data_IF_584024037995
#
_entry.id   IF_584024037995
#
_cell.length_a   1.000
_cell.length_b   1.000
_cell.length_c   1.000
_cell.angle_alpha   90.00
_cell.angle_beta   90.00
_cell.angle_gamma   90.00
#
_symmetry.space_group_name_H-M   'P 1'
#
loop_
_entity.id
_entity.type
_entity.pdbx_description
1 polymer ?
#
# COMPACT_ATOMS: atom_id res chain seq x y z
N UNK A 1 -21.17 4.40 48.07
CA UNK A 1 -20.24 3.75 47.31
C UNK A 1 -21.02 3.91 45.75
N UNK A 2 -22.49 2.93 46.07
CA UNK A 2 -23.15 2.63 44.82
C UNK A 2 -24.26 4.11 44.24
N UNK A 3 -24.43 4.62 45.41
CA UNK A 3 -25.54 5.59 44.51
C UNK A 3 -25.36 6.72 43.87
N UNK A 4 -24.22 7.24 43.85
CA UNK A 4 -23.67 8.47 42.90
C UNK A 4 -23.05 8.09 41.93
N UNK A 5 -22.43 7.22 41.06
CA UNK A 5 -22.60 6.31 40.21
C UNK A 5 -23.83 5.62 39.43
N UNK A 6 -24.68 5.16 40.56
CA UNK A 6 -26.24 5.11 39.93
C UNK A 6 -26.83 6.16 39.22
N UNK A 7 -26.30 7.00 39.81
CA UNK A 7 -27.44 8.95 39.22
C UNK A 7 -26.68 8.93 38.35
N UNK A 8 -25.35 8.67 38.38
CA UNK A 8 -24.26 9.56 36.70
C UNK A 8 -24.75 8.37 35.90
N UNK A 9 -24.74 7.12 35.79
CA UNK A 9 -24.95 6.14 34.68
C UNK A 9 -26.66 6.25 33.97
N UNK A 10 -27.42 6.84 35.41
CA UNK A 10 -28.79 7.13 35.03
C UNK A 10 -29.29 8.00 34.23
N UNK A 11 -28.25 9.18 34.66
CA UNK A 11 -28.46 11.11 34.30
C UNK A 11 -27.72 10.37 32.52
N UNK A 12 -26.47 9.81 32.49
CA UNK A 12 -25.78 9.37 31.33
C UNK A 12 -26.73 8.28 30.26
N UNK A 13 -27.55 7.82 30.51
CA UNK A 13 -28.61 7.01 29.91
C UNK A 13 -29.53 7.90 30.09
N UNK A 14 -30.07 8.21 30.06
CA UNK A 14 -31.38 9.36 30.14
C UNK A 14 -30.98 10.67 28.82
N UNK A 15 -29.54 11.30 28.98
CA UNK A 15 -29.37 12.02 28.26
C UNK A 15 -29.07 10.94 26.72
N UNK A 16 -28.27 10.48 27.06
CA UNK A 16 -28.06 9.39 25.39
C UNK A 16 -29.00 8.67 25.03
N UNK A 17 -30.63 8.69 25.22
CA UNK A 17 -32.42 8.27 25.39
C UNK A 17 -32.60 9.85 24.30
N UNK A 18 -32.16 10.86 25.28
CA UNK A 18 -32.79 12.02 24.79
C UNK A 18 -31.96 12.80 23.14
N UNK A 19 -30.91 12.50 23.67
CA UNK A 19 -29.85 12.70 22.12
C UNK A 19 -29.82 12.03 21.20
N UNK A 20 -30.36 10.92 21.10
CA UNK A 20 -30.95 9.74 20.02
C UNK A 20 -32.19 10.35 18.95
N UNK A 21 -33.23 11.16 19.54
CA UNK A 21 -34.13 11.57 18.95
C UNK A 21 -33.61 13.08 18.19
N UNK A 22 -32.34 14.00 18.52
CA UNK A 22 -32.28 15.14 18.67
C UNK A 22 -30.88 14.79 17.02
N UNK A 23 -31.28 15.26 16.14
CA UNK A 23 -30.48 15.05 14.57
C UNK A 23 -29.10 15.92 15.14
N UNK A 24 -27.94 15.27 15.90
CA UNK A 24 -26.96 15.91 16.14
C UNK A 24 -26.25 16.52 14.83
N UNK A 25 -26.19 18.00 14.71
CA UNK A 25 -25.03 18.16 13.53
C UNK A 25 -23.90 17.65 13.66
N UNK A 26 -23.26 16.86 12.92
CA UNK A 26 -22.42 15.71 12.85
C UNK A 26 -20.79 16.42 13.36
N UNK A 27 -21.21 17.49 13.89
CA UNK A 27 -19.62 18.57 13.44
C UNK A 27 -18.95 18.27 14.78
N UNK A 28 -19.66 17.87 15.87
CA UNK A 28 -18.76 18.29 17.36
C UNK A 28 -18.71 16.76 17.47
N UNK A 29 -17.15 16.52 17.60
CA UNK A 29 -16.41 15.69 17.85
C UNK A 29 -16.34 16.01 19.44
N UNK A 30 -16.70 14.65 20.31
CA UNK A 30 -16.47 14.78 21.65
C UNK A 30 -14.95 14.33 21.92
N UNK A 31 -14.03 15.65 21.87
CA UNK A 31 -12.60 15.69 22.34
C UNK A 31 -12.73 15.29 24.25
N UNK A 32 -11.44 14.70 24.47
CA UNK A 32 -11.67 14.44 25.68
C UNK A 32 -11.28 15.68 26.84
N UNK A 33 -11.09 16.93 25.64
CA UNK A 33 -11.01 17.82 26.68
C UNK A 33 -12.09 18.27 27.65
N UNK A 34 -13.21 17.51 27.07
CA UNK A 34 -14.66 18.10 27.39
C UNK A 34 -14.65 17.90 28.76
N UNK A 35 -14.39 16.59 29.28
CA UNK A 35 -14.74 15.90 30.55
C UNK A 35 -15.37 16.52 31.67
N UNK A 36 -14.79 17.49 32.16
CA UNK A 36 -14.96 18.53 33.38
C UNK A 36 -16.55 18.74 33.54
N UNK A 37 -17.08 18.98 32.02
CA UNK A 37 -18.56 20.00 31.66
C UNK A 37 -19.55 18.26 32.06
N UNK A 38 -19.05 17.03 32.29
CA UNK A 38 -19.87 16.32 32.15
C UNK A 38 -19.74 15.02 33.58
N UNK A 39 -18.97 15.82 34.44
CA UNK A 39 -19.16 15.45 35.86
C UNK A 39 -20.08 15.98 36.64
N UNK A 40 -20.87 15.47 37.79
CA UNK A 40 -21.72 16.26 38.51
C UNK A 40 -21.42 17.10 39.53
N UNK A 41 -21.39 18.40 39.09
CA UNK A 41 -21.56 19.94 40.02
C UNK A 41 -20.09 19.19 40.73
N UNK A 42 -19.11 19.24 40.22
CA UNK A 42 -18.03 19.29 40.54
C UNK A 42 -16.99 20.35 40.76
N UNK A 43 -16.38 20.64 41.50
CA UNK A 43 -15.60 21.88 42.06
C UNK A 43 -14.01 20.93 41.40
N UNK A 44 -13.32 21.87 40.19
CA UNK A 44 -12.23 21.60 40.20
C UNK A 44 -11.02 22.32 40.17
N UNK A 45 -10.01 22.26 40.67
CA UNK A 45 -8.88 22.86 40.78
C UNK A 45 -8.09 23.85 39.59
N UNK A 46 -8.59 23.63 38.28
CA UNK A 46 -7.59 24.05 37.41
C UNK A 46 -8.95 25.45 37.24
N UNK A 47 -9.93 25.17 37.20
CA UNK A 47 -10.97 27.09 36.82
C UNK A 47 -10.03 27.71 38.16
N UNK A 48 -9.78 27.71 39.39
CA UNK A 48 -9.35 27.88 40.41
C UNK A 48 -8.05 28.55 40.34
N UNK A 49 -7.44 27.92 40.22
CA UNK A 49 -5.52 28.44 39.52
C UNK A 49 -5.87 28.93 38.41
N UNK A 50 -6.60 29.45 37.34
CA UNK A 50 -6.95 29.93 36.10
C UNK A 50 -7.11 31.29 36.96
N UNK A 51 -8.31 31.64 37.72
CA UNK A 51 -8.79 32.89 38.26
C UNK A 51 -8.11 33.58 39.20
N UNK A 52 -7.51 32.61 40.29
CA UNK A 52 -7.12 32.76 41.55
C UNK A 52 -5.51 32.75 41.23
N UNK A 53 -4.65 32.02 40.65
CA UNK A 53 -3.24 31.93 40.55
C UNK A 53 -2.21 32.93 40.96
N UNK A 54 -1.74 33.11 42.09
CA UNK A 54 -0.72 34.16 41.93
C UNK A 54 0.49 33.73 41.07
N UNK A 55 0.74 34.90 40.47
CA UNK A 55 1.48 34.07 39.90
C UNK A 55 3.11 35.27 39.68
N UNK A 56 3.52 34.44 41.20
CA UNK A 56 5.16 35.25 41.51
C UNK A 56 6.08 34.27 41.52
N UNK A 57 7.25 35.00 40.57
CA UNK A 57 8.61 34.72 40.20
C UNK A 57 9.77 34.79 40.78
N UNK A 58 10.35 34.15 41.58
CA UNK A 58 12.04 34.25 42.07
C UNK A 58 12.55 33.74 41.02
N UNK A 59 13.90 33.94 40.28
CA UNK A 59 14.76 33.62 39.94
C UNK A 59 16.15 34.02 39.84
N UNK A 60 16.95 32.54 40.57
CA UNK A 60 18.11 32.53 40.68
C UNK A 60 18.74 32.69 39.54
N UNK A 61 20.40 33.43 38.95
CA UNK A 61 20.70 33.04 37.46
C UNK A 61 21.50 31.95 37.95
N UNK A 62 21.62 30.97 36.34
CA UNK A 62 22.26 30.21 36.30
C UNK A 62 21.57 28.53 36.30
N UNK A 63 20.28 28.44 36.10
CA UNK A 63 20.04 27.14 35.26
C UNK A 63 18.62 27.97 34.47
N UNK A 64 19.23 27.37 32.84
CA UNK A 64 17.58 27.26 31.95
C UNK A 64 16.58 26.35 32.29
N UNK A 65 15.71 26.22 32.32
CA UNK A 65 14.48 25.48 32.19
C UNK A 65 14.18 24.70 31.03
N UNK A 66 14.38 23.91 30.76
CA UNK A 66 13.67 23.43 29.56
C UNK A 66 12.06 23.00 30.25
N UNK A 67 11.51 23.73 29.83
CA UNK A 67 9.68 24.01 29.52
C UNK A 67 9.64 24.84 28.45
N UNK A 68 8.74 24.43 27.62
CA UNK A 68 8.04 24.85 26.12
C UNK A 68 7.53 26.21 26.63
N UNK A 69 8.00 27.32 25.91
CA UNK A 69 7.89 28.39 25.73
C UNK A 69 6.61 28.83 25.31
N UNK A 70 5.70 29.53 25.97
CA UNK A 70 4.31 29.52 25.49
C UNK A 70 4.13 30.77 24.72
N UNK A 71 4.66 30.43 23.31
CA UNK A 71 5.12 31.60 22.62
C UNK A 71 4.17 31.05 21.24
N UNK A 72 2.89 30.33 21.06
CA UNK A 72 1.90 29.91 19.81
C UNK A 72 0.40 29.80 20.29
N UNK A 73 -0.32 31.07 19.94
CA UNK A 73 -1.34 31.05 20.06
C UNK A 73 -2.14 30.63 19.36
N UNK A 74 -1.66 29.10 18.58
CA UNK A 74 -2.30 28.22 18.08
C UNK A 74 -3.06 27.14 18.36
N UNK A 75 -2.64 26.27 19.56
CA UNK A 75 -2.81 24.93 19.92
C UNK A 75 -4.65 25.74 20.66
N UNK A 76 -5.08 24.89 19.78
CA UNK A 76 -6.50 24.95 19.69
C UNK A 76 -7.02 24.36 21.14
N UNK A 77 -6.63 23.16 21.15
CA UNK A 77 -6.92 22.50 22.74
C UNK A 77 -6.69 23.14 23.73
N UNK A 78 -5.53 23.99 23.78
CA UNK A 78 -5.46 25.02 25.38
C UNK A 78 -6.75 25.73 25.29
N UNK A 79 -7.33 26.62 24.03
CA UNK A 79 -8.51 27.71 23.94
C UNK A 79 -9.21 26.68 24.40
N UNK A 80 -9.95 25.64 24.10
CA UNK A 80 -10.84 24.66 24.80
C UNK A 80 -10.62 24.66 25.95
N UNK A 81 -9.81 24.52 26.51
CA UNK A 81 -9.44 23.94 28.53
C UNK A 81 -9.71 25.03 29.37
N UNK A 82 -9.00 26.76 28.88
CA UNK A 82 -9.12 28.04 28.80
C UNK A 82 -10.64 27.99 29.53
N UNK A 83 -11.21 27.84 27.99
CA UNK A 83 -13.17 29.00 28.02
C UNK A 83 -13.79 27.71 28.50
N UNK A 84 -13.50 25.73 28.88
CA UNK A 84 -14.08 25.27 29.59
C UNK A 84 -13.80 25.22 30.91
N UNK A 85 -12.92 25.88 31.75
CA UNK A 85 -12.60 26.59 32.78
C UNK A 85 -12.89 27.85 32.92
N UNK A 86 -13.30 28.94 32.42
CA UNK A 86 -13.93 30.17 32.33
C UNK A 86 -15.76 29.75 32.50
N UNK A 87 -15.78 29.33 31.57
CA UNK A 87 -17.27 28.30 32.18
C UNK A 87 -17.75 28.02 33.76
N UNK A 88 -16.76 26.88 34.02
CA UNK A 88 -16.92 26.34 35.20
C UNK A 88 -17.00 27.36 36.18
N UNK A 89 -16.40 28.56 36.25
CA UNK A 89 -15.93 29.37 37.33
C UNK A 89 -17.48 30.02 37.08
N UNK A 90 -18.08 30.80 35.88
CA UNK A 90 -18.86 31.40 36.03
C UNK A 90 -19.79 30.65 36.75
N UNK A 91 -19.98 29.16 36.64
CA UNK A 91 -21.16 27.96 37.30
C UNK A 91 -21.07 28.50 38.77
N UNK A 92 -19.56 28.09 39.01
CA UNK A 92 -19.06 27.96 41.08
C UNK A 92 -19.86 29.82 41.37
N UNK A 93 -19.47 30.69 40.55
CA UNK A 93 -20.01 32.10 41.08
C UNK A 93 -21.59 32.52 41.35
N UNK A 94 -22.36 31.53 39.93
CA UNK A 94 -23.85 32.25 40.21
C UNK A 94 -24.41 31.20 40.49
N UNK A 95 -23.88 29.23 40.99
CA UNK A 95 -24.97 28.26 41.42
C UNK A 95 -23.91 27.53 42.15
N UNK A 96 -23.27 28.22 43.33
CA UNK A 96 -22.38 27.21 43.88
C UNK A 96 -23.13 26.54 44.58
N UNK A 97 -24.94 26.11 45.19
CA UNK A 97 -25.80 25.10 45.53
C UNK A 97 -26.01 23.65 44.62
N UNK A 98 -24.76 24.18 43.43
CA UNK A 98 -24.89 23.01 42.96
C UNK A 98 -23.95 22.13 42.84
N UNK A 99 -22.81 22.68 43.59
CA UNK A 99 -21.81 22.00 43.37
C UNK A 99 -21.97 21.08 44.77
N UNK A 100 -21.80 19.32 44.72
CA UNK A 100 -22.07 18.58 45.11
C UNK A 100 -20.47 17.44 45.61
N UNK A 101 -19.31 18.22 44.62
CA UNK A 101 -18.24 17.13 45.31
C UNK A 101 -16.85 17.74 45.02
N UNK A 102 -15.53 17.50 44.98
CA UNK A 102 -14.84 18.06 44.55
C UNK A 102 -13.83 17.41 43.65
N UNK A 103 -12.79 17.54 43.23
CA UNK A 103 -11.88 16.79 42.38
C UNK A 103 -11.22 15.62 43.21
N UNK A 104 -10.67 15.92 44.47
CA UNK A 104 -10.06 15.09 45.13
C UNK A 104 -11.10 14.11 46.04
N UNK A 105 -12.11 14.29 45.81
CA UNK A 105 -13.41 13.11 46.41
C UNK A 105 -13.31 12.30 45.26
N UNK A 106 -13.19 12.82 43.64
CA UNK A 106 -13.63 11.84 42.45
C UNK A 106 -11.99 10.96 42.57
N UNK A 107 -10.97 11.82 42.46
CA UNK A 107 -9.65 10.76 42.66
C UNK A 107 -9.65 10.16 43.41
N UNK A 108 -10.02 10.25 44.82
CA UNK A 108 -9.73 8.86 46.11
C UNK A 108 -11.55 7.81 45.50
N UNK A 109 -12.13 8.56 44.67
CA UNK A 109 -13.43 7.74 44.32
C UNK A 109 -12.67 6.65 42.90
N UNK A 110 -11.50 7.02 42.68
CA UNK A 110 -11.23 6.20 41.31
C UNK A 110 -11.94 6.68 40.18
N UNK A 111 -12.60 7.86 40.07
CA UNK A 111 -13.12 8.84 39.05
C UNK A 111 -12.36 8.91 37.76
N UNK A 112 -11.04 9.70 38.40
CA UNK A 112 -10.31 10.44 37.58
C UNK A 112 -9.03 9.56 37.79
N UNK A 113 -8.97 8.56 36.39
CA UNK A 113 -7.47 7.99 36.18
C UNK A 113 -6.37 9.35 35.50
N UNK A 114 -5.34 9.43 36.41
CA UNK A 114 -4.32 10.34 35.51
C UNK A 114 -4.22 9.67 34.36
N UNK A 115 -4.58 10.56 33.23
CA UNK A 115 -3.97 9.89 31.83
C UNK A 115 -2.24 9.81 32.06
N UNK A 116 -2.35 8.73 32.07
CA UNK A 116 -0.73 7.76 31.37
C UNK A 116 -0.96 8.08 30.14
N UNK A 117 -0.63 9.06 29.46
CA UNK A 117 -0.36 8.75 28.11
C UNK A 117 0.74 7.61 27.83
N UNK A 118 -0.62 6.36 26.88
CA UNK A 118 0.39 5.07 26.81
C UNK A 118 1.51 5.38 26.41
N UNK A 119 2.88 4.53 26.94
CA UNK A 119 4.17 4.78 26.35
C UNK A 119 4.13 3.95 24.98
N UNK A 120 4.39 4.30 24.19
CA UNK A 120 4.55 3.71 22.70
C UNK A 120 5.02 2.62 23.06
N UNK A 121 4.57 1.49 23.19
CA UNK A 121 5.08 -0.15 23.55
C UNK A 121 6.48 -0.07 21.98
N UNK A 122 7.26 -0.35 22.74
CA UNK A 122 8.54 -0.84 21.89
C UNK A 122 8.39 -1.78 20.80
N UNK A 123 8.60 -1.62 19.83
CA UNK A 123 8.61 -2.21 18.92
C UNK A 123 9.08 -4.06 19.55
N UNK A 124 8.00 -5.10 19.95
CA UNK A 124 8.51 -5.93 19.88
C UNK A 124 7.83 -7.25 18.85
N UNK A 125 8.78 -7.74 18.17
CA UNK A 125 8.59 -8.90 17.21
C UNK A 125 7.72 -9.81 17.79
N UNK A 126 6.52 -9.83 17.14
CA UNK A 126 5.60 -11.34 17.21
C UNK A 126 6.58 -12.74 17.01
N UNK A 127 6.19 -13.11 17.96
CA UNK A 127 6.45 -14.65 18.15
C UNK A 127 5.33 -15.56 18.78
N UNK A 128 5.04 -15.90 17.96
CA UNK A 128 3.65 -16.99 17.23
C UNK A 128 3.83 -18.07 18.53
N UNK A 129 3.09 -17.65 19.46
CA UNK A 129 2.63 -18.59 20.84
C UNK A 129 1.20 -19.03 20.86
N UNK A 130 1.49 -20.57 20.97
CA UNK A 130 0.05 -21.43 20.96
C UNK A 130 -0.77 -20.77 21.98
N UNK A 131 -2.04 -21.53 21.97
CA UNK A 131 -4.01 -20.38 22.51
C UNK A 131 -3.75 -21.32 23.92
N UNK A 132 -3.58 -21.50 24.96
CA UNK A 132 -3.70 -22.17 25.54
C UNK A 132 -4.64 -21.14 26.67
N UNK A 133 -6.06 -21.75 26.78
CA UNK A 133 -6.81 -20.90 27.00
C UNK A 133 -7.32 -21.24 28.80
N UNK A 134 -6.74 -20.40 29.45
CA UNK A 134 -6.93 -20.31 31.06
C UNK A 134 -8.42 -19.58 31.17
N UNK A 135 -9.65 -20.43 31.60
CA UNK A 135 -10.75 -19.48 31.25
C UNK A 135 -11.47 -19.15 32.41
N UNK A 136 -10.35 -18.78 34.09
CA UNK A 136 -10.24 -18.12 34.86
C UNK A 136 -9.43 -16.84 35.60
N UNK A 137 -10.03 -15.56 34.89
CA UNK A 137 -9.63 -14.15 34.49
C UNK A 137 -10.52 -13.58 34.26
N UNK A 138 -11.02 -12.50 35.31
CA UNK A 138 -12.06 -11.55 35.53
C UNK A 138 -12.52 -10.78 33.95
N UNK A 139 -13.93 -10.57 34.05
CA UNK A 139 -14.49 -9.95 32.97
C UNK A 139 -14.21 -8.23 33.28
N UNK A 140 -12.90 -8.24 33.21
CA UNK A 140 -12.80 -6.91 32.84
C UNK A 140 -13.32 -6.05 31.27
N UNK A 141 -13.87 -4.74 31.61
CA UNK A 141 -14.75 -4.68 30.69
C UNK A 141 -14.32 -4.35 29.12
N UNK A 142 -14.57 -4.97 28.37
CA UNK A 142 -13.96 -5.25 27.07
C UNK A 142 -14.43 -3.73 26.33
N UNK A 143 -13.89 -2.71 26.31
CA UNK A 143 -14.28 -1.43 25.02
C UNK A 143 -13.88 -1.79 23.87
N UNK A 144 -14.82 -2.62 23.41
CA UNK A 144 -14.86 -2.98 21.84
C UNK A 144 -14.92 -1.42 21.00
N UNK A 145 -13.48 -0.97 20.41
CA UNK A 145 -13.12 0.37 20.18
C UNK A 145 -13.43 -0.26 18.45
N UNK A 146 -14.95 -0.62 18.15
CA UNK A 146 -15.68 -0.48 16.81
C UNK A 146 -14.64 0.62 15.99
N UNK A 147 -13.91 0.19 15.46
CA UNK A 147 -13.07 0.74 14.25
C UNK A 147 -13.61 0.40 12.74
N UNK A 148 -14.29 1.76 11.55
CA UNK A 148 -14.93 1.16 10.61
C UNK A 148 -13.71 0.06 9.85
N UNK A 149 -14.00 -0.75 9.07
CA UNK A 149 -13.17 -2.13 8.84
C UNK A 149 -12.23 -1.37 7.95
N UNK A 150 -11.45 -1.53 7.50
CA UNK A 150 -10.74 -0.80 6.61
C UNK A 150 -10.07 -2.05 5.43
N UNK A 151 -11.45 -2.01 4.41
CA UNK A 151 -11.18 -3.14 3.50
C UNK A 151 -9.80 -3.11 2.23
N UNK A 152 -9.47 -1.11 2.33
CA UNK A 152 -8.14 -1.13 1.47
C UNK A 152 -6.82 -1.93 2.07
N UNK A 153 -5.72 -2.40 1.52
CA UNK A 153 -4.53 -2.46 1.97
C UNK A 153 -3.60 -1.96 0.78
N UNK A 154 -2.71 -1.55 0.89
CA UNK A 154 -1.79 -0.44 0.00
C UNK A 154 -0.61 -1.08 0.46
N UNK A 155 0.02 -1.16 -0.41
CA UNK A 155 2.03 -2.40 -0.69
C UNK A 155 2.28 -0.84 -1.75
N UNK A 156 3.73 -0.20 -1.06
CA UNK A 156 4.72 0.04 -1.95
C UNK A 156 5.70 -0.99 -1.95
N UNK A 157 6.31 -1.49 -2.88
CA UNK A 157 7.86 -1.71 -3.24
C UNK A 157 8.61 -0.83 -4.47
N UNK A 158 9.78 -0.35 -3.53
CA UNK A 158 10.80 0.14 -4.41
C UNK A 158 12.22 0.08 -4.29
N UNK A 159 12.70 -0.04 -5.56
CA UNK A 159 14.34 -0.88 -5.52
C UNK A 159 15.06 -0.04 -6.58
N UNK A 160 16.01 0.38 -5.95
CA UNK A 160 17.13 0.41 -7.32
C UNK A 160 18.35 -0.65 -6.92
N UNK A 161 18.51 -1.18 -8.33
CA UNK A 161 19.37 -2.09 -8.40
C UNK A 161 20.34 -2.10 -9.79
N UNK A 162 21.77 -2.44 -9.49
CA UNK A 162 22.69 -3.09 -10.70
C UNK A 162 22.54 -4.09 -10.78
N UNK A 163 22.83 -4.36 -12.52
CA UNK A 163 22.08 -5.58 -12.89
C UNK A 163 23.50 -6.03 -14.27
N UNK A 164 23.59 -6.84 -13.85
CA UNK A 164 24.07 -7.67 -15.44
C UNK A 164 23.27 -8.77 -15.59
N UNK A 165 23.23 -8.39 -17.52
CA UNK A 165 22.06 -8.91 -18.62
C UNK A 165 22.82 -9.81 -19.22
N UNK A 166 21.98 -10.60 -19.71
CA UNK A 166 22.33 -11.42 -20.63
C UNK A 166 21.25 -11.88 -21.46
N UNK A 167 20.97 -11.80 -22.94
CA UNK A 167 20.27 -12.09 -23.50
C UNK A 167 20.84 -13.71 -24.61
N UNK A 168 19.66 -14.37 -24.93
CA UNK A 168 20.16 -15.32 -26.12
C UNK A 168 19.94 -14.15 -27.86
N UNK A 169 20.79 -14.93 -28.29
CA UNK A 169 20.94 -14.17 -29.55
C UNK A 169 19.31 -14.09 -30.48
N UNK A 170 18.68 -14.54 -30.58
CA UNK A 170 17.24 -14.71 -30.79
C UNK A 170 15.99 -13.83 -30.25
N UNK A 171 16.84 -12.82 -29.02
CA UNK A 171 15.93 -11.75 -28.48
C UNK A 171 15.26 -10.80 -29.24
N UNK A 172 13.88 -10.83 -29.04
CA UNK A 172 13.21 -9.91 -29.75
C UNK A 172 13.11 -8.56 -29.77
N UNK A 173 13.66 -8.16 -28.86
CA UNK A 173 14.08 -6.69 -28.87
C UNK A 173 15.51 -6.11 -28.85
N UNK A 174 16.59 -7.50 -29.44
CA UNK A 174 17.47 -7.71 -29.99
C UNK A 174 18.91 -7.15 -27.96
N UNK A 175 19.85 -7.29 -28.15
CA UNK A 175 20.43 -6.83 -26.67
C UNK A 175 21.61 -7.40 -26.44
N UNK A 176 22.72 -6.97 -26.50
CA UNK A 176 24.26 -7.10 -26.47
C UNK A 176 24.45 -7.54 -24.72
N UNK A 177 25.45 -8.00 -24.30
CA UNK A 177 25.76 -8.59 -22.21
C UNK A 177 26.13 -6.96 -21.88
N UNK A 178 25.52 -6.35 -21.06
CA UNK A 178 25.53 -5.30 -20.28
C UNK A 178 25.46 -4.94 -18.98
N UNK A 179 26.15 -4.00 -18.53
CA UNK A 179 25.67 -3.47 -16.93
C UNK A 179 24.63 -2.44 -17.32
N UNK A 180 23.75 -2.61 -16.16
CA UNK A 180 22.30 -1.91 -16.56
C UNK A 180 22.37 -1.10 -14.85
N UNK A 181 21.78 -0.08 -14.72
CA UNK A 181 21.31 0.09 -13.56
C UNK A 181 19.79 1.02 -13.73
N UNK A 182 19.08 0.26 -12.63
CA UNK A 182 17.62 -0.14 -13.12
C UNK A 182 16.77 0.47 -11.47
N UNK A 183 15.81 1.55 -11.92
CA UNK A 183 14.92 1.87 -10.43
C UNK A 183 13.41 1.07 -10.87
N UNK A 184 12.81 0.68 -10.08
CA UNK A 184 11.57 -0.66 -9.91
C UNK A 184 10.84 0.22 -8.77
N UNK A 185 9.54 0.84 -9.16
CA UNK A 185 8.56 0.95 -8.20
C UNK A 185 7.12 -0.09 -8.18
N UNK A 186 6.67 -0.50 -7.60
CA UNK A 186 5.63 -1.05 -7.55
C UNK A 186 4.76 -0.51 -6.49
N UNK A 187 3.58 -0.45 -7.20
CA UNK A 187 2.46 0.11 -5.61
C UNK A 187 1.08 -0.88 -5.68
N UNK A 188 0.36 -1.10 -5.26
CA UNK A 188 -0.61 -2.38 -5.00
C UNK A 188 -1.98 -1.38 -3.94
N UNK A 189 -3.01 -0.92 -4.29
CA UNK A 189 -4.30 -1.01 -4.03
C UNK A 189 -5.01 -2.16 -3.58
N UNK A 190 -5.66 -3.02 -2.74
CA UNK A 190 -6.16 -3.74 -2.99
C UNK A 190 -7.54 -3.95 -1.57
N UNK A 191 -8.63 -3.74 -2.50
CA UNK A 191 -9.67 -3.76 -1.63
C UNK A 191 -10.43 -5.18 -1.28
N UNK A 192 -10.90 -5.75 -0.06
CA UNK A 192 -11.28 -6.91 0.19
C UNK A 192 -12.67 -6.55 1.21
N UNK A 193 -13.47 -7.01 1.05
CA UNK A 193 -14.76 -6.73 1.60
C UNK A 193 -15.18 -7.74 2.44
N UNK A 194 -14.41 -8.70 2.31
CA UNK A 194 -14.08 -10.05 3.44
C UNK A 194 -15.36 -10.42 2.86
N UNK A 195 -16.51 -10.58 2.04
CA UNK A 195 -17.71 -10.97 1.98
C UNK A 195 -17.28 -11.70 0.26
N UNK A 196 -17.70 -10.91 -0.80
CA UNK A 196 -17.72 -11.79 -2.03
C UNK A 196 -16.62 -10.59 -3.26
N UNK A 197 -16.62 -9.42 -3.05
CA UNK A 197 -16.16 -8.68 -3.93
C UNK A 197 -14.66 -8.56 -3.62
N UNK A 198 -13.87 -8.38 -4.48
CA UNK A 198 -12.26 -8.37 -3.99
C UNK A 198 -12.08 -7.20 -5.74
N UNK A 199 -11.23 -6.10 -5.36
CA UNK A 199 -10.76 -5.25 -6.58
C UNK A 199 -8.80 -4.80 -6.16
N UNK A 200 -8.22 -5.47 -6.96
CA UNK A 200 -7.29 -5.27 -6.95
C UNK A 200 -6.80 -4.76 -7.50
N UNK A 201 -5.75 -3.53 -7.66
CA UNK A 201 -4.64 -3.03 -8.20
C UNK A 201 -3.44 -3.06 -8.03
N UNK A 202 -2.86 -2.59 -9.34
CA UNK A 202 -0.73 -2.96 -9.26
C UNK A 202 -0.55 -2.21 -10.40
N UNK A 203 0.06 -0.85 -10.04
CA UNK A 203 1.12 -0.48 -10.60
C UNK A 203 2.21 -0.40 -10.89
N UNK A 204 2.79 -0.67 -12.00
CA UNK A 204 4.13 -1.00 -11.88
C UNK A 204 5.29 -0.12 -13.17
N UNK A 205 6.18 0.38 -12.32
CA UNK A 205 7.31 1.24 -13.17
C UNK A 205 8.37 0.62 -13.10
N UNK A 206 9.37 0.63 -14.12
CA UNK A 206 10.71 0.24 -14.66
C UNK A 206 11.24 1.34 -15.24
N UNK A 207 12.46 1.94 -14.80
CA UNK A 207 13.10 2.68 -15.39
C UNK A 207 14.81 2.33 -15.75
N UNK A 208 15.22 1.53 -16.74
CA UNK A 208 16.28 1.26 -16.69
C UNK A 208 17.20 1.81 -17.43
N UNK A 209 18.56 1.99 -17.59
CA UNK A 209 19.65 2.64 -18.39
C UNK A 209 21.07 1.83 -18.38
N UNK A 210 21.42 1.94 -19.83
CA UNK A 210 22.69 0.78 -20.19
C UNK A 210 23.38 1.39 -20.94
N UNK A 211 24.68 1.73 -21.00
CA UNK A 211 26.12 2.00 -21.55
C UNK A 211 25.92 0.91 -22.88
N UNK A 212 25.87 1.77 -24.04
CA UNK A 212 25.89 0.77 -25.44
C UNK A 212 27.47 1.49 -25.76
N UNK A 213 28.18 0.18 -25.90
CA UNK A 213 29.82 -0.23 -26.68
C UNK A 213 29.83 0.52 -28.18
N UNK A 214 28.59 0.46 -28.94
CA UNK A 214 28.58 0.59 -30.37
C UNK A 214 27.67 1.86 -30.68
N UNK A 215 26.96 2.54 -29.78
CA UNK A 215 26.26 3.67 -30.19
C UNK A 215 27.35 5.22 -29.61
N UNK A 216 28.04 5.72 -30.33
CA UNK A 216 28.92 6.87 -30.19
C UNK A 216 28.40 8.17 -29.92
N UNK A 217 26.88 8.11 -30.23
CA UNK A 217 26.02 9.66 -30.15
C UNK A 217 25.33 9.84 -28.91
N UNK A 218 24.96 8.32 -28.62
CA UNK A 218 23.87 7.90 -26.97
C UNK A 218 24.71 6.87 -26.42
N UNK A 219 25.50 7.40 -25.46
CA UNK A 219 25.89 6.65 -24.57
C UNK A 219 25.76 6.17 -23.58
N UNK A 220 24.06 6.71 -22.89
CA UNK A 220 23.31 6.35 -22.41
C UNK A 220 22.11 5.94 -22.76
N UNK A 221 21.60 4.31 -22.96
CA UNK A 221 20.31 4.27 -23.34
C UNK A 221 19.60 3.45 -22.56
N UNK A 222 18.01 3.91 -22.64
CA UNK A 222 17.24 3.38 -22.02
C UNK A 222 16.81 1.91 -22.60
N UNK A 223 17.26 0.90 -21.62
CA UNK A 223 17.08 -0.66 -21.67
C UNK A 223 15.77 -1.21 -21.16
N UNK A 224 15.56 -0.60 -20.45
CA UNK A 224 13.71 -1.04 -19.77
C UNK A 224 12.78 0.00 -19.36
N UNK A 225 12.12 0.00 -19.85
CA UNK A 225 11.31 1.62 -19.49
C UNK A 225 9.54 0.49 -19.75
N UNK A 226 8.84 0.23 -18.61
CA UNK A 226 7.83 0.33 -18.40
C UNK A 226 6.86 0.83 -17.51
N UNK A 227 5.63 1.14 -17.96
CA UNK A 227 4.57 1.87 -17.52
C UNK A 227 3.28 0.83 -17.28
N UNK A 228 2.86 0.02 -16.65
CA UNK A 228 2.14 -0.59 -16.29
C UNK A 228 0.82 -0.78 -15.24
N UNK A 229 -0.42 -0.68 -15.48
CA UNK A 229 -1.53 -0.57 -14.57
C UNK A 229 -2.23 -2.03 -14.92
N UNK A 230 -2.49 -2.80 -13.85
CA UNK A 230 -3.61 -3.43 -13.96
C UNK A 230 -4.28 -3.58 -12.98
N UNK A 231 -5.71 -3.92 -13.27
CA UNK A 231 -7.13 -3.42 -12.08
C UNK A 231 -7.31 -5.29 -12.57
N UNK A 232 -7.83 -5.56 -11.32
CA UNK A 232 -8.93 -6.64 -11.15
C UNK A 232 -10.10 -6.45 -10.16
N UNK A 233 -11.26 -6.91 -11.07
CA UNK A 233 -12.51 -6.82 -10.24
C UNK A 233 -13.06 -8.68 -9.67
N UNK A 234 -12.86 -8.99 -8.68
CA UNK A 234 -13.23 -10.68 -8.89
C UNK A 234 -14.08 -10.43 -7.94
N UNK A 235 -15.38 -11.06 -8.35
CA UNK A 235 -16.46 -11.57 -7.44
C UNK A 235 -16.58 -13.55 -7.23
N UNK A 236 -16.47 -13.68 -5.49
CA UNK A 236 -16.58 -15.03 -4.92
C UNK A 236 -17.41 -15.89 -5.47
N UNK A 237 -16.91 -16.82 -6.27
CA UNK A 237 -17.73 -17.88 -6.45
C UNK A 237 -18.14 -18.63 -5.36
N UNK A 238 -16.74 -19.47 -5.01
CA UNK A 238 -16.09 -20.56 -4.29
C UNK A 238 -15.54 -20.00 -3.20
N UNK A 239 -14.98 -20.93 -1.93
CA UNK A 239 -13.58 -20.41 -1.54
C UNK A 239 -12.21 -20.35 -2.19
N UNK A 240 -12.16 -20.40 -3.28
CA UNK A 240 -11.01 -20.27 -3.99
C UNK A 240 -11.09 -19.76 -5.24
N UNK A 241 -12.01 -19.22 -5.97
CA UNK A 241 -12.66 -19.31 -7.20
C UNK A 241 -13.27 -17.85 -7.27
N UNK A 242 -13.04 -16.91 -8.01
CA UNK A 242 -13.07 -15.23 -8.62
C UNK A 242 -13.76 -15.70 -9.66
N UNK A 243 -15.45 -15.41 -10.28
CA UNK A 243 -15.85 -14.33 -11.93
C UNK A 243 -14.68 -13.45 -11.71
N UNK A 244 -13.88 -13.12 -12.61
CA UNK A 244 -12.78 -12.01 -12.63
C UNK A 244 -13.27 -11.20 -13.61
N UNK A 245 -12.96 -9.86 -13.95
CA UNK A 245 -12.45 -8.82 -15.31
C UNK A 245 -11.46 -8.52 -14.94
N UNK A 246 -10.48 -8.27 -15.69
CA UNK A 246 -8.83 -7.56 -15.23
C UNK A 246 -9.00 -7.54 -16.36
N UNK A 247 -8.29 -5.94 -16.05
CA UNK A 247 -7.98 -4.91 -17.53
C UNK A 247 -6.53 -4.71 -17.01
N UNK A 248 -5.54 -4.58 -17.89
CA UNK A 248 -4.28 -4.61 -17.90
C UNK A 248 -3.92 -3.89 -19.24
N UNK A 249 -3.32 -1.74 -18.35
CA UNK A 249 -2.90 -1.57 -19.71
C UNK A 249 -1.61 -1.19 -19.60
N UNK A 250 -0.39 -1.53 -20.60
CA UNK A 250 1.23 -1.09 -20.35
C UNK A 250 1.49 -0.39 -21.82
N UNK A 251 2.71 0.26 -21.25
CA UNK A 251 3.20 1.34 -22.37
C UNK A 251 5.07 1.45 -21.69
N UNK A 252 5.60 1.85 -22.99
CA UNK A 252 6.81 2.59 -22.79
C UNK A 252 6.56 3.96 -22.87
N UNK A 253 7.42 4.91 -22.04
CA UNK A 253 6.97 5.68 -21.26
C UNK A 253 8.90 6.88 -21.65
N UNK A 254 9.26 6.65 -21.82
CA UNK A 254 10.94 7.06 -21.85
C UNK A 254 11.32 7.05 -23.54
N UNK A 255 11.55 7.82 -24.17
CA UNK A 255 12.35 8.19 -25.55
C UNK A 255 13.26 6.75 -25.60
N UNK A 256 13.37 6.11 -26.82
CA UNK A 256 14.46 5.24 -27.07
C UNK A 256 14.97 5.83 -28.50
N UNK A 257 15.95 5.24 -29.00
CA UNK A 257 16.93 5.70 -30.44
C UNK A 257 17.25 4.49 -30.88
N UNK A 258 17.33 4.42 -32.08
CA UNK A 258 18.29 3.55 -33.06
C UNK A 258 19.44 3.66 -32.92
N UNK A 259 20.28 2.96 -32.81
CA UNK A 259 21.75 3.06 -32.40
C UNK A 259 22.42 4.34 -33.72
N UNK A 260 23.04 5.47 -33.52
CA UNK A 260 23.55 6.08 -34.04
C UNK A 260 22.83 7.08 -34.76
N UNK A 261 21.76 7.10 -34.54
CA UNK A 261 20.47 7.57 -35.33
C UNK A 261 19.80 8.54 -34.12
N UNK A 262 19.28 9.66 -34.55
CA UNK A 262 17.91 10.36 -34.00
C UNK A 262 16.88 9.85 -34.00
N UNK A 263 16.94 8.84 -34.92
CA UNK A 263 15.45 8.05 -35.40
C UNK A 263 14.46 7.38 -33.80
N UNK A 264 13.57 7.79 -33.52
CA UNK A 264 12.82 7.45 -32.17
C UNK A 264 12.50 5.77 -32.39
N UNK A 265 12.74 5.12 -32.20
CA UNK A 265 12.44 3.35 -31.66
C UNK A 265 11.56 3.12 -30.87
N UNK A 266 11.10 3.49 -29.51
CA UNK A 266 9.90 3.88 -29.03
C UNK A 266 9.40 5.10 -28.45
N UNK A 267 8.32 5.78 -27.81
CA UNK A 267 8.27 6.73 -27.16
C UNK A 267 7.02 6.47 -26.06
N UNK A 268 6.48 7.47 -25.34
CA UNK A 268 5.44 7.27 -24.66
C UNK A 268 4.40 6.98 -25.50
N UNK A 269 3.53 6.07 -24.93
CA UNK A 269 2.67 5.56 -25.79
C UNK A 269 2.45 4.60 -26.95
N UNK A 270 4.02 4.58 -27.23
CA UNK A 270 4.41 3.86 -28.83
C UNK A 270 5.20 2.77 -28.35
N UNK A 271 4.41 1.45 -28.06
CA UNK A 271 3.10 1.21 -28.47
C UNK A 271 2.63 1.05 -27.15
N UNK A 272 1.29 1.47 -27.12
CA UNK A 272 0.13 1.36 -26.01
C UNK A 272 0.08 0.07 -26.16
N UNK A 273 -0.19 -0.92 -25.12
CA UNK A 273 -0.91 -1.81 -24.89
C UNK A 273 -2.00 -1.85 -24.05
N UNK A 274 -3.65 -2.74 -24.32
CA UNK A 274 -4.56 -2.77 -23.95
C UNK A 274 -5.01 -4.38 -23.97
N UNK A 275 -4.84 -4.83 -22.76
CA UNK A 275 -5.66 -6.07 -22.36
C UNK A 275 -6.83 -6.51 -21.61
N UNK A 276 -8.26 -6.35 -22.24
CA UNK A 276 -9.39 -7.15 -21.40
C UNK A 276 -9.37 -8.46 -21.36
N UNK A 277 -9.46 -8.97 -20.00
CA UNK A 277 -9.94 -10.73 -19.87
C UNK A 277 -11.04 -10.41 -18.86
N UNK A 278 -12.25 -11.70 -19.25
CA UNK A 278 -12.64 -12.01 -18.78
C UNK A 278 -13.07 -13.64 -18.53
N UNK A 279 -12.75 -13.80 -17.13
CA UNK A 279 -12.76 -15.40 -16.61
C UNK A 279 -12.80 -16.00 -15.54
N UNK A 280 -11.73 -16.32 -14.55
CA UNK A 280 -11.78 -17.17 -13.80
C UNK A 280 -10.75 -17.04 -12.54
N UNK A 281 -10.61 -16.34 -11.58
CA UNK A 281 -9.08 -16.43 -10.83
C UNK A 281 -9.30 -17.29 -9.76
N UNK A 282 -8.17 -18.29 -9.66
CA UNK A 282 -8.29 -19.46 -8.30
C UNK A 282 -6.86 -18.71 -7.53
N UNK A 283 -7.29 -18.60 -6.32
CA UNK A 283 -6.30 -17.84 -5.03
C UNK A 283 -6.23 -18.90 -3.81
N UNK A 284 -4.95 -19.51 -3.81
CA UNK A 284 -4.53 -20.58 -2.56
C UNK A 284 -3.44 -19.34 -2.21
N UNK A 285 -3.88 -18.71 -0.85
CA UNK A 285 -2.91 -18.75 0.51
C UNK A 285 -2.41 -19.84 1.31
N UNK A 286 -0.91 -19.97 1.76
CA UNK A 286 -0.73 -20.99 2.39
C UNK A 286 0.73 -19.80 3.36
N UNK A 287 0.94 -21.04 4.17
CA UNK A 287 1.71 -20.15 5.23
C UNK A 287 3.21 -19.41 4.53
N UNK A 288 3.86 -19.77 3.25
CA UNK A 288 4.69 -19.47 2.86
C UNK A 288 4.83 -19.48 1.49
N UNK A 289 3.80 -19.88 1.08
CA UNK A 289 3.31 -20.05 -0.78
C UNK A 289 1.78 -19.30 -0.71
N UNK A 290 2.20 -18.37 -1.64
CA UNK A 290 0.80 -17.66 -2.00
C UNK A 290 0.91 -17.61 -4.00
N UNK A 291 -0.29 -18.26 -4.05
CA UNK A 291 -0.77 -18.26 -5.89
C UNK A 291 -1.98 -17.98 -6.51
N UNK A 292 -1.98 -17.40 -7.76
CA UNK A 292 -3.01 -17.03 -8.69
C UNK A 292 -2.64 -17.48 -9.47
N UNK A 293 -4.24 -17.77 -10.62
CA UNK A 293 -3.96 -18.45 -11.62
C UNK A 293 -5.22 -17.80 -12.01
N UNK A 294 -5.28 -16.98 -13.34
CA UNK A 294 -6.68 -16.39 -13.70
C UNK A 294 -6.57 -17.01 -14.94
N UNK A 295 -7.81 -17.57 -15.21
CA UNK A 295 -7.99 -18.76 -16.85
C UNK A 295 -8.93 -17.96 -17.40
N UNK A 296 -8.74 -16.80 -18.55
CA UNK A 296 -9.79 -15.93 -19.58
C UNK A 296 -9.62 -16.73 -20.70
N UNK A 297 -11.21 -17.13 -20.91
CA UNK A 297 -11.14 -18.17 -22.02
C UNK A 297 -11.50 -16.65 -23.24
N UNK A 298 -11.76 -15.83 -22.74
CA UNK A 298 -12.05 -14.32 -23.49
C UNK A 298 -11.16 -13.19 -23.13
N UNK A 299 -10.02 -12.92 -24.03
CA UNK A 299 -9.26 -11.70 -23.77
C UNK A 299 -8.97 -10.90 -24.99
N UNK A 300 -9.60 -10.11 -25.05
CA UNK A 300 -9.29 -8.79 -25.87
C UNK A 300 -7.61 -8.24 -25.62
N UNK A 301 -6.87 -8.21 -27.19
CA UNK A 301 -5.80 -7.26 -26.99
C UNK A 301 -5.71 -6.30 -28.05
N UNK A 302 -5.89 -5.68 -27.69
CA UNK A 302 -5.50 -4.62 -28.55
C UNK A 302 -3.96 -3.61 -28.55
N UNK A 303 -3.01 -3.48 -29.39
CA UNK A 303 -1.89 -2.14 -29.49
C UNK A 303 -2.29 -1.48 -30.33
N UNK A 304 -1.44 -0.25 -29.75
CA UNK A 304 -1.55 0.80 -31.16
C UNK A 304 -0.28 1.53 -30.80
N UNK A 305 -0.09 2.44 -31.81
CA UNK A 305 1.46 3.44 -31.58
C UNK A 305 0.87 4.60 -32.53
N UNK A 306 1.43 5.79 -31.80
CA UNK A 306 0.63 6.86 -32.32
C UNK A 306 1.65 7.54 -32.95
N UNK A 307 2.86 7.25 -32.81
CA UNK A 307 4.21 8.09 -33.41
C UNK A 307 4.12 7.37 -35.18
N UNK A 308 3.70 8.06 -36.52
CA UNK A 308 3.33 7.37 -37.81
C UNK A 308 5.24 6.98 -38.29
N UNK A 309 6.12 7.43 -37.83
CA UNK A 309 7.60 6.53 -38.16
C UNK A 309 7.59 4.87 -37.64
N UNK A 310 6.60 4.98 -36.68
CA UNK A 310 6.81 3.22 -36.03
C UNK A 310 5.62 2.62 -36.78
N UNK A 311 4.80 3.27 -37.57
CA UNK A 311 3.85 2.52 -38.28
C UNK A 311 4.43 0.57 -38.64
N UNK A 312 3.99 -0.05 -38.68
CA UNK A 312 3.85 -1.75 -39.29
C UNK A 312 5.18 -2.17 -37.92
N UNK A 313 5.40 -1.52 -36.83
CA UNK A 313 6.41 -1.93 -35.88
C UNK A 313 5.94 -2.64 -34.58
N UNK A 314 6.76 -3.27 -33.76
CA UNK A 314 6.15 -4.10 -32.63
C UNK A 314 5.20 -4.96 -33.14
N UNK A 315 5.39 -5.87 -34.01
CA UNK A 315 3.88 -6.64 -34.51
C UNK A 315 3.02 -6.09 -35.44
N UNK A 316 2.99 -4.87 -35.65
CA UNK A 316 1.90 -4.37 -36.49
C UNK A 316 1.71 -4.50 -38.05
N UNK A 317 0.75 -4.98 -38.65
CA UNK A 317 1.34 -4.90 -40.02
C UNK A 317 1.50 -3.63 -40.94
N UNK A 318 2.40 -3.78 -41.90
CA UNK A 318 3.17 -2.35 -42.51
C UNK A 318 2.02 -1.32 -42.86
N UNK A 319 2.41 -0.08 -42.19
CA UNK A 319 1.71 0.88 -42.27
C UNK A 319 0.86 1.29 -41.87
N UNK A 320 0.27 0.17 -40.67
CA UNK A 320 -0.61 -0.25 -39.90
C UNK A 320 -0.17 0.70 -38.28
N UNK A 321 -1.08 1.16 -37.90
CA UNK A 321 -0.83 1.69 -36.44
C UNK A 321 -1.65 1.30 -35.16
N UNK A 322 -2.53 0.35 -35.42
CA UNK A 322 -3.31 -0.60 -34.75
C UNK A 322 -3.44 -1.65 -34.77
N UNK A 323 -3.44 -2.90 -33.61
CA UNK A 323 -3.93 -3.87 -33.71
C UNK A 323 -5.07 -4.55 -32.57
N UNK A 324 -5.35 -5.48 -33.24
CA UNK A 324 -6.89 -6.13 -32.39
C UNK A 324 -6.83 -7.76 -32.64
N UNK A 325 -6.81 -8.70 -31.22
CA UNK A 325 -6.70 -9.93 -31.22
C UNK A 325 -7.58 -10.45 -29.89
N UNK A 326 -8.40 -11.27 -30.46
CA UNK A 326 -9.32 -12.07 -29.56
C UNK A 326 -8.37 -13.50 -29.27
N UNK A 327 -8.63 -14.01 -28.09
CA UNK A 327 -8.14 -15.52 -27.46
C UNK A 327 -8.06 -15.68 -26.51
N UNK A 328 -8.34 -16.98 -25.91
CA UNK A 328 -7.80 -17.21 -24.22
C UNK A 328 -6.17 -16.70 -24.03
N UNK A 329 -6.24 -16.08 -22.46
CA UNK A 329 -5.39 -16.23 -21.78
C UNK A 329 -5.09 -17.08 -20.19
N UNK A 330 -4.00 -17.70 -20.25
CA UNK A 330 -3.76 -17.83 -19.07
C UNK A 330 -3.02 -16.88 -18.36
N UNK A 331 -2.85 -16.81 -17.12
CA UNK A 331 -2.02 -16.15 -16.04
C UNK A 331 -1.74 -16.86 -14.66
N UNK A 332 -0.77 -17.44 -14.39
CA UNK A 332 -0.38 -18.03 -13.04
C UNK A 332 0.91 -17.16 -12.12
N UNK A 333 0.53 -16.43 -11.38
CA UNK A 333 1.35 -16.00 -10.58
C UNK A 333 1.61 -16.46 -9.01
N UNK A 334 2.65 -16.77 -8.56
CA UNK A 334 2.85 -17.37 -7.23
C UNK A 334 4.15 -16.63 -6.75
N UNK A 335 4.22 -16.87 -5.40
CA UNK A 335 5.34 -16.24 -4.40
C UNK A 335 5.73 -17.22 -3.32
N UNK A 336 6.48 -17.88 -3.69
CA UNK A 336 7.42 -18.82 -2.46
C UNK A 336 8.59 -17.97 -1.80
N UNK A 337 8.38 -17.96 -0.21
CA UNK A 337 9.23 -17.71 0.65
C UNK A 337 9.44 -19.06 0.99
N UNK A 338 11.15 -19.61 0.33
CA UNK A 338 11.62 -21.07 0.16
C UNK A 338 12.39 -21.41 1.41
N UNK A 339 13.14 -20.31 1.67
CA UNK A 339 13.55 -20.03 3.17
C UNK A 339 13.26 -18.37 3.75
N UNK A 340 13.29 -17.87 4.98
CA UNK A 340 13.33 -16.67 5.44
C UNK A 340 13.92 -15.83 4.48
N UNK A 341 15.40 -15.76 4.00
CA UNK A 341 16.39 -15.05 3.27
C UNK A 341 16.10 -15.05 1.77
N UNK A 342 15.50 -16.01 1.19
CA UNK A 342 14.81 -16.60 -0.48
C UNK A 342 13.63 -17.05 -0.42
N UNK A 343 13.30 -15.30 -1.77
CA UNK A 343 11.66 -15.73 -2.10
C UNK A 343 11.71 -15.92 -3.27
N UNK A 344 11.12 -16.44 -4.07
CA UNK A 344 11.30 -16.94 -5.54
C UNK A 344 9.40 -16.39 -5.88
N UNK A 345 9.72 -15.19 -6.33
CA UNK A 345 8.71 -14.72 -6.74
C UNK A 345 8.48 -15.14 -8.91
N UNK A 346 7.35 -16.02 -9.18
CA UNK A 346 7.34 -15.98 -10.68
C UNK A 346 6.23 -15.86 -10.99
N UNK A 347 5.45 -15.65 -13.05
CA UNK A 347 4.60 -15.04 -13.42
C UNK A 347 4.86 -16.42 -14.73
N UNK A 348 3.80 -17.11 -14.50
CA UNK A 348 3.67 -17.56 -15.94
C UNK A 348 2.71 -17.20 -16.82
N UNK A 349 2.80 -16.83 -18.45
CA UNK A 349 1.82 -16.09 -18.80
C UNK A 349 1.44 -17.21 -20.22
N UNK A 350 0.67 -18.09 -20.40
CA UNK A 350 0.05 -17.91 -22.01
C UNK A 350 -0.92 -16.90 -23.01
N UNK A 351 -0.62 -16.91 -23.84
CA UNK A 351 -1.80 -16.45 -25.17
C UNK A 351 -1.96 -16.82 -26.13
N UNK A 352 -2.70 -17.45 -26.71
CA UNK A 352 -2.80 -18.30 -28.56
C UNK A 352 -4.09 -17.39 -28.83
N UNK A 353 -3.73 -16.77 -30.17
CA UNK A 353 -4.56 -16.39 -31.12
C UNK A 353 -5.58 -17.61 -31.77
N UNK A 354 -5.15 -18.79 -31.96
CA UNK A 354 -5.74 -20.04 -32.16
C UNK A 354 -4.81 -19.78 -33.59
N UNK A 355 -3.65 -19.10 -33.72
CA UNK A 355 -3.04 -18.81 -34.94
C UNK A 355 -1.23 -19.43 -33.75
N UNK A 356 -1.15 -18.40 -33.24
CA UNK A 356 0.40 -18.17 -32.64
C UNK A 356 -0.05 -18.48 -31.55
N UNK A 357 1.20 -18.77 -30.65
CA UNK A 357 0.92 -19.00 -29.08
C UNK A 357 2.71 -18.40 -28.85
N UNK A 358 1.85 -17.51 -27.15
CA UNK A 358 3.06 -17.04 -26.72
C UNK A 358 3.16 -17.40 -24.93
N UNK A 359 4.28 -18.10 -25.04
CA UNK A 359 4.39 -18.33 -23.52
C UNK A 359 5.57 -17.47 -22.83
N UNK A 360 5.14 -16.70 -21.54
CA UNK A 360 6.29 -16.00 -21.02
C UNK A 360 6.71 -16.75 -19.52
N UNK A 361 7.39 -16.60 -19.18
CA UNK A 361 7.41 -17.36 -17.77
C UNK A 361 9.05 -16.44 -16.79
N UNK A 362 8.38 -15.73 -16.54
CA UNK A 362 9.20 -14.40 -15.85
C UNK A 362 9.61 -15.32 -14.02
N UNK A 363 11.04 -15.77 -13.49
CA UNK A 363 11.11 -16.12 -12.21
C UNK A 363 11.97 -14.93 -11.73
N UNK A 364 11.96 -14.52 -10.69
CA UNK A 364 12.88 -13.29 -9.99
C UNK A 364 13.09 -14.42 -8.45
N UNK A 365 14.17 -15.33 -8.20
CA UNK A 365 14.59 -15.05 -7.00
C UNK A 365 15.32 -14.17 -6.63
N UNK A 366 14.81 -13.77 -5.11
CA UNK A 366 15.12 -12.81 -4.42
C UNK A 366 16.22 -13.12 -2.83
N UNK A 367 17.12 -12.93 -3.21
CA UNK A 367 18.07 -12.79 -1.64
C UNK A 367 18.20 -12.01 -0.84
N UNK A 368 17.54 -12.40 0.18
CA UNK A 368 17.90 -10.85 1.35
C UNK A 368 19.05 -11.22 1.90
N UNK A 369 20.08 -9.96 2.28
CA UNK A 369 20.84 -10.00 2.79
C UNK A 369 21.10 -9.04 3.90
N UNK A 370 20.29 -8.00 4.13
CA UNK A 370 19.35 -7.14 5.72
C UNK A 370 18.03 -6.16 4.81
N UNK A 371 18.52 -5.75 5.56
CA UNK A 371 16.52 -5.38 5.51
C UNK A 371 16.52 -4.03 4.40
N UNK A 372 17.53 -3.75 3.91
CA UNK A 372 17.86 -2.62 2.81
C UNK A 372 18.02 -3.29 1.65
N UNK A 373 19.40 -4.39 1.66
CA UNK A 373 20.20 -5.08 0.41
C UNK A 373 19.80 -6.27 0.38
N UNK A 374 19.63 -6.60 -0.82
CA UNK A 374 19.02 -7.58 -1.70
C UNK A 374 19.85 -7.88 -2.96
N UNK A 375 19.82 -9.08 -3.09
CA UNK A 375 20.46 -9.87 -4.50
C UNK A 375 19.25 -9.98 -5.31
N UNK A 376 19.00 -10.22 -6.50
CA UNK A 376 17.94 -10.97 -6.98
C UNK A 376 19.03 -11.52 -8.33
N UNK A 377 18.37 -12.81 -8.71
CA UNK A 377 18.61 -13.25 -10.03
C UNK A 377 17.04 -13.57 -10.95
N UNK A 378 16.86 -13.43 -11.76
CA UNK A 378 15.73 -13.11 -13.03
C UNK A 378 16.14 -14.06 -14.36
N UNK A 379 15.40 -15.21 -14.17
CA UNK A 379 15.35 -15.87 -15.73
C UNK A 379 14.17 -15.75 -16.29
N UNK A 380 14.11 -15.54 -17.62
CA UNK A 380 12.43 -15.36 -17.98
C UNK A 380 13.08 -16.44 -19.52
N UNK A 381 12.87 -17.20 -19.51
CA UNK A 381 12.31 -17.98 -20.85
C UNK A 381 11.06 -17.80 -21.61
N UNK A 382 10.96 -17.68 -22.69
CA UNK A 382 9.95 -17.05 -23.58
C UNK A 382 10.01 -17.79 -24.97
N UNK A 383 8.80 -18.60 -25.17
CA UNK A 383 8.52 -19.24 -26.66
C UNK A 383 7.46 -18.29 -27.33
N UNK A 384 7.64 -17.34 -28.32
CA UNK A 384 6.85 -16.62 -29.32
C UNK A 384 6.92 -17.06 -30.43
N UNK A 385 6.12 -17.74 -31.29
CA UNK A 385 6.34 -17.78 -32.58
C UNK A 385 5.16 -17.00 -33.49
N UNK A 386 5.08 -15.81 -33.22
CA UNK A 386 4.20 -14.79 -34.01
C UNK A 386 5.20 -14.16 -35.07
N UNK A 387 6.53 -14.68 -35.20
CA UNK A 387 7.19 -13.58 -36.43
C UNK A 387 8.39 -14.67 -36.83
N UNK A 388 8.73 -15.15 -37.62
CA UNK A 388 9.47 -16.19 -38.43
C UNK A 388 11.19 -15.30 -37.47
N UNK A 389 11.47 -14.08 -37.74
CA UNK A 389 12.57 -13.28 -37.24
C UNK A 389 12.76 -14.11 -35.85
N UNK A 390 11.79 -14.94 -34.81
CA UNK A 390 11.94 -15.02 -33.96
C UNK A 390 12.87 -16.97 -33.60
N UNK A 391 13.05 -16.93 -34.63
CA UNK A 391 12.97 -18.67 -34.93
C UNK A 391 14.74 -18.55 -35.13
N UNK A 392 15.32 -19.20 -34.29
CA UNK A 392 16.34 -19.87 -34.17
C UNK A 392 16.66 -21.28 -35.03
N UNK A 393 17.02 -21.33 -36.30
CA UNK A 393 16.99 -22.72 -37.03
C UNK A 393 18.15 -23.44 -36.01
N UNK A 394 19.18 -23.13 -35.60
CA UNK A 394 20.58 -23.67 -35.25
C UNK A 394 20.34 -24.70 -34.17
N UNK A 395 18.74 -24.40 -33.15
CA UNK A 395 18.32 -24.96 -31.97
C UNK A 395 16.95 -25.84 -32.20
N UNK A 396 17.22 -26.46 -31.67
CA UNK A 396 16.24 -27.76 -31.24
C UNK A 396 14.48 -26.91 -30.38
N UNK A 397 14.96 -25.97 -29.85
CA UNK A 397 13.90 -24.96 -30.05
C UNK A 397 13.87 -23.89 -30.42
N UNK A 398 13.10 -23.84 -31.66
CA UNK A 398 13.74 -22.78 -32.59
C UNK A 398 13.10 -21.09 -32.22
N UNK A 399 11.76 -21.20 -31.25
CA UNK A 399 11.26 -20.26 -30.75
C UNK A 399 11.46 -20.26 -29.47
N UNK A 400 12.42 -20.79 -29.30
CA UNK A 400 13.12 -20.41 -27.51
C UNK A 400 13.71 -19.28 -27.29
N UNK A 401 13.08 -18.28 -26.35
CA UNK A 401 14.04 -16.83 -26.14
C UNK A 401 14.82 -16.92 -24.95
N UNK A 402 15.74 -16.60 -24.07
CA UNK A 402 16.14 -16.59 -23.03
C UNK A 402 16.63 -15.41 -22.60
N UNK A 403 16.24 -14.80 -21.46
CA UNK A 403 16.73 -13.66 -20.89
C UNK A 403 17.49 -14.30 -19.62
N UNK A 404 18.35 -13.22 -19.03
CA UNK A 404 18.39 -13.22 -17.53
C UNK A 404 19.64 -11.96 -17.15
N UNK A 405 18.91 -11.97 -15.95
CA UNK A 405 20.28 -10.81 -15.46
C UNK A 405 20.10 -11.14 -13.35
N UNK A 406 21.61 -10.72 -13.29
CA UNK A 406 21.52 -10.89 -12.05
C UNK A 406 21.80 -9.38 -11.38
N UNK A 407 21.42 -9.13 -10.24
CA UNK A 407 21.37 -7.63 -9.58
C UNK A 407 21.85 -7.84 -8.07
N UNK A 408 22.70 -6.79 -7.74
CA UNK A 408 22.83 -6.23 -6.45
C UNK A 408 21.76 -4.79 -6.27
N UNK A 409 21.24 -4.34 -5.16
CA UNK A 409 20.55 -3.32 -4.83
C UNK A 409 19.92 -3.56 -3.56
N UNK A 410 19.52 -2.02 -3.62
CA UNK A 410 18.42 -1.57 -2.49
C UNK A 410 16.97 -1.73 -2.62
N UNK A 411 16.76 -2.34 -1.42
CA UNK A 411 14.67 -1.98 -1.57
C UNK A 411 13.82 -1.69 -0.33
N UNK A 412 12.94 -1.35 -0.73
CA UNK A 412 12.17 -0.56 0.44
C UNK A 412 10.49 -0.87 0.33
N UNK A 413 9.76 -1.32 1.14
CA UNK A 413 8.81 -1.76 1.01
C UNK A 413 8.09 -1.55 2.13
N UNK A 414 6.93 -1.37 2.04
CA UNK A 414 5.87 -1.07 3.27
C UNK A 414 4.38 -1.59 2.95
#
# INVERSE_FOLDING_TARGET
MNAVVQRYTVLLNALVWETSNLQTDSTVRFTPYYFRLFAPGTLYDAPMKQEFGVKWNFTLPGREKNVPSLLDYRDKDRLVLEEENRMLMQAYVRTPWLIQTTEDDLEKAGGLQKEVLPELPAVTHLVENEINVDLTQDVDTIRLKVRRPNFWKFKGDYSFQFTQNYYSENWYQGGDNNYTMLALATMEANFNNKQKIQWDNKLEMRLGFQTSKTDEKHKLKTNDDLLRLTTKIGYKATKHWFYTLQVQAYTQFYPSFKANSDEVSSDFLSPFNLVVSLGMDYKLELKRFKGSANLSPVAYNFRSVERRSLFGNFGLESGRSMYNNFGPNITVNYSWEIWKNIKWDARIYWFSNLETTDIEWENTFTFTINRFLNSKLFLYPRIDDSSENYRNEDKKFSYLMFKEWFSLGINYSF
#
